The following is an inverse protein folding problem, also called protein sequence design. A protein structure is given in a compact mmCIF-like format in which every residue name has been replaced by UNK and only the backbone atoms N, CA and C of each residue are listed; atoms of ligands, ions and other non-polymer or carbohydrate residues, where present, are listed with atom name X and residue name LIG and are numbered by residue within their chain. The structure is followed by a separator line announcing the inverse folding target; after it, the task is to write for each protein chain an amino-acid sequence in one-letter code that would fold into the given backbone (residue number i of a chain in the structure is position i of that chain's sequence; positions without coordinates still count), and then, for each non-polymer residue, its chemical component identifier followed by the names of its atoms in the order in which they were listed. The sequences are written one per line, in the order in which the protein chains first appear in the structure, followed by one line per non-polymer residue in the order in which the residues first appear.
data_IF_237940864078
#
_entry.id   IF_237940864078
#
_cell.length_a   1.000
_cell.length_b   1.000
_cell.length_c   1.000
_cell.angle_alpha   90.00
_cell.angle_beta   90.00
_cell.angle_gamma   90.00
#
_symmetry.space_group_name_H-M   'P 1'
#
loop_
_entity.id
_entity.type
_entity.pdbx_description
1 polymer ?
#
# COMPACT_ATOMS: atom_id res chain seq x y z
N UNK A 1 -17.20 6.39 10.36
CA UNK A 1 -15.99 6.84 9.60
C UNK A 1 -15.17 6.18 8.71
N UNK A 2 -14.97 6.25 7.29
CA UNK A 2 -14.67 5.39 6.04
C UNK A 2 -13.33 6.32 5.87
N UNK A 3 -12.37 6.03 5.02
CA UNK A 3 -11.30 6.72 5.11
C UNK A 3 -10.51 5.56 3.15
N UNK A 4 -10.20 6.57 2.84
CA UNK A 4 -9.54 6.34 1.66
C UNK A 4 -7.82 6.99 1.69
N UNK A 5 -6.77 5.75 1.85
CA UNK A 5 -5.25 6.03 2.14
C UNK A 5 -4.81 6.47 0.63
N UNK A 6 -3.78 7.51 0.49
CA UNK A 6 -3.01 7.92 -0.30
C UNK A 6 -1.50 7.43 0.55
N UNK A 7 -0.56 7.19 -0.68
CA UNK A 7 1.03 6.61 -0.44
C UNK A 7 1.90 7.20 -1.17
N UNK A 8 2.88 7.95 -1.02
CA UNK A 8 3.69 8.01 -2.50
C UNK A 8 4.92 8.16 -1.50
N UNK A 9 6.55 8.08 -2.65
CA UNK A 9 7.77 8.55 -1.89
C UNK A 9 7.75 10.22 -2.98
N UNK A 10 8.57 10.75 -2.00
CA UNK A 10 9.07 12.08 -2.88
C UNK A 10 10.51 12.32 -2.10
N UNK A 11 11.64 12.38 -3.24
CA UNK A 11 12.87 12.69 -2.58
C UNK A 11 12.35 14.15 -2.34
N UNK A 12 13.16 14.75 -0.66
CA UNK A 12 12.92 16.08 -0.54
C UNK A 12 13.86 17.15 -0.89
N UNK A 13 14.89 16.32 -1.74
CA UNK A 13 16.29 17.86 -2.23
C UNK A 13 16.89 17.04 -3.70
N UNK A 14 16.77 17.35 -4.06
CA UNK A 14 17.38 17.26 -5.47
C UNK A 14 18.94 16.62 -5.52
N UNK A 15 19.61 17.00 -4.22
CA UNK A 15 21.13 16.74 -4.22
C UNK A 15 21.52 15.80 -2.58
N UNK A 16 20.33 15.26 -2.11
CA UNK A 16 20.18 14.50 -1.39
C UNK A 16 20.14 13.48 -1.09
N UNK A 17 19.91 12.17 -0.80
CA UNK A 17 19.06 10.95 -0.92
C UNK A 17 17.93 10.91 0.22
N UNK A 18 17.53 11.78 1.13
CA UNK A 18 16.54 11.71 1.66
C UNK A 18 15.17 12.05 1.25
N UNK A 19 14.38 10.62 1.66
CA UNK A 19 12.68 10.68 1.33
C UNK A 19 12.40 11.04 2.07
N UNK A 20 10.88 11.20 1.24
CA UNK A 20 9.68 11.42 2.41
C UNK A 20 8.53 10.45 1.99
N UNK A 21 7.76 9.93 3.00
CA UNK A 21 6.84 8.62 2.88
C UNK A 21 6.03 8.87 3.40
N UNK A 22 4.95 10.15 2.84
CA UNK A 22 3.56 10.00 4.19
C UNK A 22 2.44 9.23 3.70
N UNK A 23 1.58 8.42 5.02
CA UNK A 23 0.22 7.47 4.95
C UNK A 23 -0.59 9.09 5.14
N UNK A 24 -1.23 9.32 3.82
CA UNK A 24 -2.15 10.27 3.65
C UNK A 24 -3.90 9.66 3.77
N UNK A 25 -5.09 10.23 4.46
CA UNK A 25 -6.33 9.74 4.64
C UNK A 25 -7.22 10.88 3.96
N UNK A 26 -7.88 10.71 2.74
CA UNK A 26 -9.20 11.13 2.95
C UNK A 26 -10.54 10.97 3.49
N UNK A 27 -11.26 11.14 4.49
CA UNK A 27 -12.13 11.37 5.04
C UNK A 27 -13.79 11.05 4.07
N UNK A 28 -13.95 9.87 3.79
CA UNK A 28 -15.19 9.70 2.51
C UNK A 28 -16.24 10.12 2.71
N UNK A 29 -16.65 11.00 4.03
CA UNK A 29 -17.75 11.30 4.72
C UNK A 29 -18.15 12.78 4.72
N UNK A 30 -17.15 13.47 3.87
CA UNK A 30 -16.91 14.69 3.61
C UNK A 30 -17.25 15.12 2.40
N UNK A 31 -17.60 16.54 1.92
CA UNK A 31 -18.18 16.74 0.69
C UNK A 31 -16.81 16.63 -0.55
N UNK A 32 -16.89 16.34 -1.41
CA UNK A 32 -15.44 16.00 -2.63
C UNK A 32 -14.80 17.23 -2.54
N UNK A 33 -15.22 18.82 -2.39
CA UNK A 33 -14.83 19.61 -2.22
C UNK A 33 -13.74 20.63 -1.38
N UNK A 34 -14.43 19.24 -0.05
CA UNK A 34 -13.27 19.53 1.18
C UNK A 34 -12.25 18.43 1.16
N UNK A 35 -12.55 17.30 0.66
CA UNK A 35 -11.84 16.30 1.02
C UNK A 35 -9.77 16.56 1.04
N UNK A 36 -9.59 17.25 -0.30
CA UNK A 36 -8.47 17.54 -0.31
C UNK A 36 -7.81 18.69 0.34
N UNK A 37 -8.68 19.22 0.98
CA UNK A 37 -7.96 20.37 2.32
C UNK A 37 -8.09 19.90 3.85
N UNK A 38 -9.07 19.01 4.23
CA UNK A 38 -8.85 18.38 4.91
C UNK A 38 -8.49 16.64 5.35
N UNK A 39 -7.20 16.02 4.38
CA UNK A 39 -6.68 15.22 4.39
C UNK A 39 -6.09 15.12 5.67
N UNK A 40 -5.95 13.94 6.33
CA UNK A 40 -5.66 13.56 7.14
C UNK A 40 -3.90 13.16 7.14
N UNK A 41 -2.96 13.39 8.03
CA UNK A 41 -1.35 12.88 8.23
C UNK A 41 -1.38 11.75 8.77
N UNK A 42 -1.77 10.39 8.52
CA UNK A 42 -1.41 9.11 9.50
C UNK A 42 -0.38 9.41 9.99
N UNK A 43 0.53 8.93 9.11
CA UNK A 43 2.18 8.59 9.24
C UNK A 43 2.79 9.67 8.15
N UNK A 44 4.27 9.62 8.58
CA UNK A 44 4.94 10.13 8.10
C UNK A 44 6.82 9.78 8.21
N UNK A 45 7.55 9.07 7.29
CA UNK A 45 8.65 8.74 7.36
C UNK A 45 9.41 9.38 6.49
N UNK A 46 11.00 10.05 7.39
CA UNK A 46 11.79 11.01 6.98
C UNK A 46 13.07 10.01 7.15
N UNK A 47 13.96 9.71 6.50
CA UNK A 47 15.01 9.07 6.40
C UNK A 47 15.68 9.48 5.04
N UNK A 48 17.34 8.70 5.19
CA UNK A 48 17.85 9.17 3.62
C UNK A 48 17.60 7.53 3.13
N UNK A 49 16.88 6.68 3.28
CA UNK A 49 16.18 5.56 2.16
C UNK A 49 14.80 5.43 2.65
N UNK A 50 14.23 4.63 1.80
CA UNK A 50 12.75 3.97 2.05
C UNK A 50 12.81 3.53 3.31
N UNK A 51 11.44 3.75 3.78
CA UNK A 51 11.39 3.06 4.72
C UNK A 51 11.26 1.92 4.80
N UNK A 52 11.48 0.79 5.64
CA UNK A 52 11.21 -0.47 6.42
C UNK A 52 9.56 -0.61 6.41
N UNK A 53 8.88 -1.49 5.34
CA UNK A 53 7.74 -1.06 4.81
C UNK A 53 6.73 -2.04 6.15
N UNK A 54 7.34 -3.43 6.76
CA UNK A 54 6.59 -3.52 7.63
C UNK A 54 6.64 -3.36 9.07
N UNK A 55 7.74 -2.23 9.38
CA UNK A 55 7.58 -1.24 10.65
C UNK A 55 6.77 -0.53 10.29
N UNK A 56 6.79 0.37 9.11
CA UNK A 56 6.11 1.70 8.88
C UNK A 56 4.84 1.71 8.98
N UNK A 57 4.35 0.70 8.17
CA UNK A 57 3.32 0.17 7.90
C UNK A 57 2.41 -0.54 8.75
N UNK A 58 3.13 -1.22 9.87
CA UNK A 58 2.61 -1.99 11.44
C UNK A 58 2.21 -1.22 12.21
N UNK A 59 2.84 0.04 12.06
CA UNK A 59 2.14 1.55 13.34
C UNK A 59 0.72 1.95 12.57
N UNK A 60 0.70 2.04 11.60
CA UNK A 60 -0.65 2.08 10.97
C UNK A 60 -1.24 1.59 10.59
N UNK A 61 -1.39 0.12 10.51
CA UNK A 61 -2.26 -1.02 10.45
C UNK A 61 -2.54 -0.82 11.86
N UNK A 62 -1.85 -1.30 13.38
CA UNK A 62 -2.10 -1.61 14.38
C UNK A 62 -3.52 -0.50 15.08
N UNK A 63 -3.20 0.79 14.17
CA UNK A 63 -4.17 2.16 14.72
C UNK A 63 -5.21 2.08 14.39
N UNK A 64 -5.24 1.50 12.94
CA UNK A 64 -6.75 1.38 12.17
C UNK A 64 -7.23 -0.07 12.74
N UNK A 65 -6.62 -0.89 13.05
CA UNK A 65 -6.88 -2.35 14.04
C UNK A 65 -7.74 -2.06 15.47
N UNK A 66 -7.28 -1.01 15.80
CA UNK A 66 -7.50 -0.54 17.29
C UNK A 66 -9.02 0.43 16.74
N UNK A 67 -9.11 1.57 15.93
CA UNK A 67 -9.87 1.94 15.60
C UNK A 67 -11.00 1.42 14.97
N UNK A 68 -10.81 0.47 14.31
CA UNK A 68 -12.30 -0.60 13.22
C UNK A 68 -12.87 -1.33 14.65
N UNK A 69 -12.08 -2.04 15.72
CA UNK A 69 -12.70 -2.67 16.83
C UNK A 69 -13.67 -2.52 17.85
N UNK A 70 -12.52 -1.22 18.18
CA UNK A 70 -12.06 -0.40 19.64
C UNK A 70 -13.45 0.89 19.61
N UNK A 71 -12.95 1.24 18.37
CA UNK A 71 -13.71 2.33 18.20
C UNK A 71 -13.29 3.94 18.67
N UNK A 72 -14.13 5.11 19.03
CA UNK A 72 -13.10 6.08 19.35
C UNK A 72 -14.28 6.88 19.80
N UNK A 73 -14.67 7.79 21.10
CA UNK A 73 -15.82 8.70 20.93
C UNK A 73 -15.34 10.12 20.58
N UNK A 74 -16.49 10.79 19.95
CA UNK A 74 -16.39 11.86 19.39
C UNK A 74 -17.65 12.69 20.10
N UNK A 75 -16.96 13.49 20.87
CA UNK A 75 -18.45 14.45 21.55
C UNK A 75 -18.60 16.06 20.34
N UNK A 76 -19.95 16.49 20.48
CA UNK A 76 -20.17 17.21 19.40
C UNK A 76 -21.54 17.64 19.96
N UNK A 77 -21.69 18.95 20.16
CA UNK A 77 -22.69 20.05 20.97
C UNK A 77 -23.42 19.37 22.25
N UNK A 78 -22.30 18.71 22.85
CA UNK A 78 -22.61 18.01 24.40
C UNK A 78 -22.90 16.20 24.27
N UNK A 79 -23.09 16.13 23.04
CA UNK A 79 -23.43 14.66 23.03
C UNK A 79 -22.10 13.69 22.10
N UNK A 80 -21.92 13.04 23.00
CA UNK A 80 -21.05 11.87 23.39
C UNK A 80 -21.43 10.49 22.38
N UNK A 81 -20.90 10.88 21.11
CA UNK A 81 -21.46 9.15 20.30
C UNK A 81 -19.96 8.74 19.85
N UNK A 82 -19.96 7.14 20.15
CA UNK A 82 -19.27 5.90 19.62
C UNK A 82 -19.19 6.00 18.00
N UNK A 83 -17.61 6.30 17.35
CA UNK A 83 -17.70 5.75 16.04
C UNK A 83 -16.42 4.70 15.50
N UNK A 84 -16.68 4.06 14.54
CA UNK A 84 -15.11 3.32 14.18
C UNK A 84 -14.62 3.75 12.92
N UNK A 85 -13.50 3.58 12.97
CA UNK A 85 -12.85 3.90 11.76
C UNK A 85 -12.29 2.89 10.95
N UNK A 86 -12.34 2.55 9.22
CA UNK A 86 -12.13 1.62 8.51
C UNK A 86 -11.61 2.81 7.17
N UNK A 87 -10.56 2.02 6.67
CA UNK A 87 -9.83 2.12 5.64
C UNK A 87 -10.30 1.85 4.63
N UNK A 88 -11.26 1.90 3.47
CA UNK A 88 -11.58 1.08 2.46
C UNK A 88 -11.03 0.98 1.07
N UNK A 89 -10.44 1.84 1.00
CA UNK A 89 -9.75 1.99 -0.18
C UNK A 89 -7.94 2.58 0.03
N UNK A 90 -7.37 2.13 -0.63
CA UNK A 90 -5.24 2.00 -1.02
C UNK A 90 -5.62 2.78 -2.76
N UNK A 91 -5.44 4.25 -2.40
CA UNK A 91 -4.70 4.98 -3.98
C UNK A 91 -3.49 4.69 -3.91
N UNK A 92 -3.02 3.91 -3.99
CA UNK A 92 -1.32 4.18 -4.26
C UNK A 92 -0.70 3.81 -5.80
N UNK A 93 0.22 4.63 -5.65
CA UNK A 93 0.54 4.07 -7.54
C UNK A 93 1.10 2.49 -7.29
N UNK A 94 1.62 2.59 -8.54
CA UNK A 94 2.54 0.92 -8.87
C UNK A 94 3.98 0.91 -8.09
N UNK A 95 4.46 1.96 -7.94
CA UNK A 95 5.95 1.97 -7.77
C UNK A 95 5.87 1.56 -6.07
N UNK A 96 5.17 2.56 -5.47
CA UNK A 96 4.40 2.37 -4.35
C UNK A 96 3.94 1.40 -3.38
N UNK A 97 3.23 0.68 -4.02
CA UNK A 97 1.95 -0.43 -3.96
C UNK A 97 3.33 -1.80 -4.12
N UNK A 98 3.95 -1.77 -4.49
CA UNK A 98 4.51 -2.68 -4.55
C UNK A 98 5.82 -2.71 -3.58
N UNK A 99 6.55 -1.86 -3.06
CA UNK A 99 6.88 -2.41 -1.19
C UNK A 99 6.06 -2.40 -0.08
N UNK A 100 4.88 -1.87 -0.47
CA UNK A 100 3.78 -1.84 0.34
C UNK A 100 3.27 -3.23 1.07
N UNK A 101 3.16 -4.01 0.04
CA UNK A 101 2.28 -5.12 -0.75
C UNK A 101 3.37 -6.14 -0.45
N UNK A 102 4.49 -5.78 -0.35
CA UNK A 102 5.56 -6.92 -0.15
C UNK A 102 5.79 -7.40 -1.71
N UNK A 103 5.55 -6.85 -2.67
CA UNK A 103 5.73 -7.64 -4.22
C UNK A 103 6.60 -6.84 -4.81
N UNK A 104 7.12 -7.77 -5.78
CA UNK A 104 7.71 -7.03 -6.97
C UNK A 104 7.38 -5.61 -8.02
N UNK A 105 7.78 -5.24 -8.53
CA UNK A 105 7.21 -3.77 -9.08
C UNK A 105 7.44 -4.29 -10.37
N UNK A 106 6.70 -3.68 -11.00
CA UNK A 106 5.49 -4.11 -13.05
C UNK A 106 7.10 -4.08 -13.66
N UNK A 107 8.14 -4.22 -13.22
CA UNK A 107 9.53 -4.05 -14.04
C UNK A 107 10.37 -5.26 -13.79
N UNK A 108 9.77 -6.39 -12.90
CA UNK A 108 10.32 -7.83 -12.31
C UNK A 108 9.37 -8.67 -13.12
N UNK A 109 9.97 -9.89 -12.93
CA UNK A 109 9.02 -11.15 -13.29
C UNK A 109 8.04 -11.05 -12.42
N UNK A 110 6.88 -11.60 -12.81
CA UNK A 110 5.53 -11.90 -12.22
C UNK A 110 4.93 -10.25 -11.44
N UNK A 111 5.36 -9.22 -11.77
CA UNK A 111 5.44 -8.35 -11.47
C UNK A 111 3.76 -6.88 -11.61
N UNK A 112 2.86 -8.06 -12.00
CA UNK A 112 1.54 -8.19 -12.16
C UNK A 112 0.36 -8.30 -10.66
N UNK A 113 -0.21 -7.34 -10.30
CA UNK A 113 -0.93 -7.71 -8.78
C UNK A 113 -1.98 -8.10 -9.22
N UNK A 114 -2.56 -8.49 -10.52
CA UNK A 114 -3.90 -9.31 -11.01
C UNK A 114 -3.20 -10.83 -10.96
N UNK A 115 -2.76 -11.02 -12.05
CA UNK A 115 -2.30 -12.37 -12.68
C UNK A 115 -0.99 -12.42 -12.38
N UNK A 116 -0.24 -14.10 -12.24
CA UNK A 116 0.81 -14.72 -12.56
C UNK A 116 1.74 -14.89 -13.66
N UNK A 117 1.57 -13.61 -14.76
CA UNK A 117 2.31 -13.74 -15.85
C UNK A 117 3.71 -13.30 -15.76
N UNK A 118 4.70 -14.46 -16.63
CA UNK A 118 6.01 -14.58 -15.98
C UNK A 118 6.24 -13.36 -17.23
N UNK A 119 6.86 -12.21 -16.73
CA UNK A 119 7.54 -11.13 -18.00
C UNK A 119 8.84 -11.96 -18.70
N UNK A 120 9.59 -11.09 -19.96
CA UNK A 120 10.19 -11.46 -20.31
C UNK A 120 11.29 -10.08 -20.50
N UNK A 121 12.70 -10.24 -20.50
CA UNK A 121 13.36 -10.02 -20.48
C UNK A 121 14.35 -9.53 -22.46
N UNK A 122 13.28 -8.80 -22.90
CA UNK A 122 13.40 -8.26 -24.19
C UNK A 122 14.24 -6.69 -24.35
N UNK A 123 15.03 -6.48 -25.25
CA UNK A 123 15.94 -5.45 -25.56
C UNK A 123 16.20 -4.35 -24.48
N UNK A 124 16.52 -5.31 -23.06
CA UNK A 124 17.31 -4.43 -22.42
C UNK A 124 15.76 -3.60 -21.44
N UNK A 125 14.50 -3.98 -21.05
CA UNK A 125 13.61 -4.33 -20.66
C UNK A 125 12.77 -5.80 -20.21
N UNK A 126 11.90 -5.46 -19.05
CA UNK A 126 11.00 -6.39 -18.84
C UNK A 126 9.58 -5.94 -19.82
N UNK A 127 9.06 -7.48 -20.44
CA UNK A 127 8.00 -6.59 -21.12
C UNK A 127 6.90 -8.03 -20.43
N UNK A 128 5.85 -7.92 -21.42
CA UNK A 128 4.90 -8.81 -21.12
C UNK A 128 4.28 -9.20 -22.32
N UNK A 129 4.98 -10.02 -22.77
CA UNK A 129 4.51 -10.57 -24.36
C UNK A 129 2.82 -10.81 -24.19
N UNK A 130 1.77 -10.87 -25.44
CA UNK A 130 0.88 -11.11 -25.60
C UNK A 130 0.81 -12.34 -25.76
N UNK A 131 -0.36 -13.34 -25.11
CA UNK A 131 0.25 -14.81 -25.18
C UNK A 131 -1.55 -15.09 -25.05
N UNK A 132 -1.71 -16.51 -26.27
CA UNK A 132 -2.30 -16.86 -26.71
C UNK A 132 -3.52 -17.66 -25.76
N UNK A 133 -3.34 -17.80 -24.46
CA UNK A 133 -4.31 -18.22 -23.45
C UNK A 133 -3.75 -17.02 -22.17
N UNK A 134 -4.59 -16.36 -21.31
CA UNK A 134 -4.72 -15.57 -20.16
C UNK A 134 -3.94 -16.52 -19.12
N UNK A 135 -2.91 -15.58 -18.40
CA UNK A 135 -2.19 -15.94 -17.43
C UNK A 135 -3.44 -16.17 -15.81
N UNK A 136 -3.24 -17.36 -15.11
CA UNK A 136 -3.92 -17.49 -14.19
C UNK A 136 -3.94 -15.92 -12.88
N UNK A 137 -5.15 -15.74 -12.61
CA UNK A 137 -5.34 -14.73 -11.53
C UNK A 137 -4.78 -14.94 -10.68
N UNK A 138 -4.13 -13.90 -9.52
CA UNK A 138 -3.87 -14.67 -8.49
C UNK A 138 -5.39 -14.15 -7.28
N UNK A 139 -4.87 -15.57 -6.68
CA UNK A 139 -5.76 -15.07 -5.66
C UNK A 139 -5.46 -15.16 -4.25
N UNK A 140 -5.67 -14.63 -2.87
CA UNK A 140 -5.79 -14.08 -1.67
C UNK A 140 -5.21 -15.47 -0.86
N UNK A 141 -5.20 -16.57 -1.11
CA UNK A 141 -4.99 -17.61 -0.53
C UNK A 141 -3.32 -17.88 -1.50
N UNK A 142 -3.21 -18.43 -2.72
CA UNK A 142 -1.88 -18.20 -3.46
C UNK A 142 -0.85 -17.03 -2.46
N UNK A 143 -1.86 -15.36 -2.80
CA UNK A 143 -1.00 -14.73 -2.02
C UNK A 143 -0.12 -15.10 -1.02
N UNK A 144 -1.43 -15.40 0.14
CA UNK A 144 -0.83 -16.01 1.50
C UNK A 144 0.84 -16.63 1.40
N UNK A 145 0.25 -18.40 0.58
CA UNK A 145 1.19 -19.12 0.47
C UNK A 145 2.44 -18.93 -0.21
N UNK A 146 2.68 -17.94 -0.96
CA UNK A 146 3.75 -17.02 -1.83
C UNK A 146 4.17 -16.53 -0.92
N UNK A 147 3.65 -15.90 0.03
CA UNK A 147 4.39 -14.91 1.11
C UNK A 147 4.90 -15.87 2.08
N UNK A 148 4.40 -16.80 3.00
CA UNK A 148 4.69 -17.74 3.65
C UNK A 148 6.25 -18.57 3.21
N UNK A 149 6.11 -19.18 2.26
CA UNK A 149 6.80 -19.62 0.95
C UNK A 149 8.11 -18.86 1.16
N UNK A 150 7.79 -17.73 0.69
CA UNK A 150 9.03 -16.17 0.55
C UNK A 150 10.03 -16.08 1.50
N UNK A 151 8.91 -15.70 2.75
CA UNK A 151 9.48 -15.58 4.14
C UNK A 151 11.15 -17.03 4.68
N UNK A 152 9.98 -17.85 4.63
CA UNK A 152 10.57 -19.17 4.66
C UNK A 152 12.03 -19.75 3.85
N UNK A 153 11.54 -19.25 2.70
CA UNK A 153 12.49 -19.30 1.73
C UNK A 153 13.78 -18.29 1.39
N UNK A 154 13.41 -17.22 2.22
CA UNK A 154 13.99 -15.94 1.89
C UNK A 154 14.69 -15.61 0.08
N UNK A 155 13.77 -16.02 -0.50
CA UNK A 155 13.43 -15.72 -1.59
C UNK A 155 12.05 -14.94 -2.40
N UNK A 156 11.93 -14.85 -3.56
CA UNK A 156 10.82 -14.33 -3.98
C UNK A 156 10.04 -15.46 -4.71
N UNK A 157 8.65 -15.46 -4.52
CA UNK A 157 7.74 -16.69 -5.05
C UNK A 157 7.01 -16.07 -5.75
N UNK A 158 6.79 -16.04 -7.30
CA UNK A 158 5.99 -15.47 -7.96
C UNK A 158 5.98 -13.99 -7.71
N UNK A 159 7.18 -13.07 -7.57
CA UNK A 159 6.95 -12.37 -7.39
C UNK A 159 6.71 -11.39 -6.10
N UNK A 160 5.67 -12.22 -4.99
CA UNK A 160 5.85 -12.05 -3.36
C UNK A 160 7.00 -12.27 -2.92
N UNK A 161 7.60 -11.71 -2.07
CA UNK A 161 8.79 -10.75 -1.23
C UNK A 161 9.03 -11.25 0.10
#
# INVERSE_FOLDING_TARGET
ISFSLNADGTPLFKSSGSAIWPIQLTINELPPEQRMSKLVLAALWFGKEKPDMGLFQGAFVDSMTKLSADGFILERHGKAEKFRAFCLCSAVDSVARAPMQGITQFNGYFGCNWCLQKGEWVGGSMKYPVQNVDPPERTEEQMVQDMEAAIKGNQSVHGVK
#
